data_IF_298994629583
#
_entry.id   IF_298994629583
#
_cell.length_a   1.000
_cell.length_b   1.000
_cell.length_c   1.000
_cell.angle_alpha   90.00
_cell.angle_beta   90.00
_cell.angle_gamma   90.00
#
_symmetry.space_group_name_H-M   'P 1'
#
loop_
_entity.id
_entity.type
_entity.pdbx_description
1 polymer ?
#
# COMPACT_ATOMS: atom_id res chain seq x y z
N UNK A 1 16.51 -30.95 -6.05
CA UNK A 1 15.35 -29.65 -6.54
C UNK A 1 14.39 -29.79 -6.68
N UNK A 2 13.24 -29.53 -6.17
CA UNK A 2 11.57 -29.42 -6.42
C UNK A 2 11.91 -27.80 -7.36
N UNK A 3 11.07 -27.85 -8.11
CA UNK A 3 11.09 -26.57 -8.77
C UNK A 3 9.63 -26.43 -8.90
N UNK A 4 9.88 -24.62 -8.45
CA UNK A 4 8.72 -24.32 -7.89
C UNK A 4 7.68 -24.37 -8.87
N UNK A 5 6.30 -24.58 -8.80
CA UNK A 5 5.58 -25.24 -9.61
C UNK A 5 4.60 -23.85 -9.73
N UNK A 6 4.54 -22.97 -10.99
CA UNK A 6 4.04 -22.06 -11.25
C UNK A 6 2.66 -22.54 -11.19
N UNK A 7 1.29 -21.77 -10.94
CA UNK A 7 -0.08 -22.49 -10.93
C UNK A 7 -0.48 -22.29 -12.72
N UNK A 8 -0.27 -21.34 -13.72
CA UNK A 8 -0.44 -21.56 -15.05
C UNK A 8 0.25 -22.19 -15.71
N UNK A 9 1.51 -23.11 -15.44
CA UNK A 9 2.01 -24.15 -15.89
C UNK A 9 1.15 -25.30 -16.62
N UNK A 10 0.16 -24.65 -17.81
CA UNK A 10 -0.38 -26.29 -18.29
C UNK A 10 0.20 -27.24 -18.69
N UNK A 11 -0.27 -27.99 -19.74
CA UNK A 11 0.18 -29.40 -20.59
C UNK A 11 0.19 -28.26 -22.04
N UNK A 12 -0.21 -27.49 -22.52
CA UNK A 12 0.51 -26.67 -23.70
C UNK A 12 1.32 -26.36 -23.25
N UNK A 13 2.02 -25.44 -22.07
CA UNK A 13 2.72 -25.34 -22.32
C UNK A 13 4.23 -25.88 -22.11
N UNK A 14 4.09 -27.12 -21.23
CA UNK A 14 4.94 -28.41 -21.73
C UNK A 14 5.10 -28.96 -22.84
N UNK A 15 3.93 -28.60 -23.77
CA UNK A 15 3.83 -29.19 -24.93
C UNK A 15 5.29 -28.09 -25.93
N UNK A 16 4.90 -27.53 -25.82
CA UNK A 16 5.64 -26.65 -27.01
C UNK A 16 6.97 -26.26 -26.31
N UNK A 17 7.36 -26.31 -25.25
CA UNK A 17 8.57 -26.47 -24.23
C UNK A 17 9.35 -27.45 -24.88
N UNK A 18 8.63 -28.52 -24.98
CA UNK A 18 9.13 -30.03 -25.50
C UNK A 18 9.56 -29.75 -26.48
N UNK A 19 8.93 -28.96 -27.54
CA UNK A 19 8.64 -29.04 -29.36
C UNK A 19 10.21 -27.71 -29.10
N UNK A 20 10.56 -27.03 -28.56
CA UNK A 20 11.53 -25.93 -28.71
C UNK A 20 12.50 -26.86 -28.33
N UNK A 21 12.91 -27.67 -27.42
CA UNK A 21 13.70 -27.80 -26.67
C UNK A 21 14.31 -29.16 -27.88
N UNK A 22 13.70 -30.07 -28.69
CA UNK A 22 13.43 -30.68 -29.78
C UNK A 22 14.32 -30.16 -30.79
N UNK A 23 13.80 -29.43 -31.21
CA UNK A 23 14.25 -28.33 -32.66
C UNK A 23 15.68 -27.56 -32.26
N UNK A 24 15.64 -27.05 -30.82
CA UNK A 24 17.20 -26.76 -30.57
C UNK A 24 18.12 -27.71 -30.76
N UNK A 25 17.94 -28.90 -29.90
CA UNK A 25 19.07 -30.07 -30.23
C UNK A 25 18.98 -30.60 -31.35
N UNK A 26 18.15 -30.76 -32.26
CA UNK A 26 18.04 -30.96 -33.94
C UNK A 26 19.13 -29.97 -33.98
N UNK A 27 18.98 -28.36 -34.40
CA UNK A 27 19.76 -27.21 -35.21
C UNK A 27 20.98 -27.46 -34.36
N UNK A 28 21.25 -27.57 -32.93
CA UNK A 28 22.40 -27.79 -32.40
C UNK A 28 23.30 -28.86 -33.22
N UNK A 29 23.07 -30.16 -33.72
CA UNK A 29 23.15 -31.01 -34.07
C UNK A 29 23.73 -31.11 -35.70
N UNK A 30 22.19 -30.38 -36.45
CA UNK A 30 22.61 -30.29 -38.05
C UNK A 30 23.24 -29.63 -38.02
N UNK A 31 23.61 -28.20 -37.79
CA UNK A 31 23.76 -27.01 -38.24
C UNK A 31 23.13 -26.29 -39.41
N UNK A 32 22.20 -27.16 -39.71
CA UNK A 32 21.71 -26.32 -41.08
C UNK A 32 20.65 -25.23 -40.83
N UNK A 33 20.50 -24.14 -41.75
CA UNK A 33 19.91 -22.95 -41.81
C UNK A 33 18.36 -23.32 -41.54
N UNK A 34 17.27 -24.12 -42.45
CA UNK A 34 16.54 -24.40 -41.82
C UNK A 34 16.10 -25.06 -40.72
N UNK A 35 17.20 -26.01 -39.98
CA UNK A 35 16.63 -26.54 -38.51
C UNK A 35 16.93 -25.26 -37.61
N UNK A 36 17.87 -24.32 -37.92
CA UNK A 36 17.40 -22.50 -37.50
C UNK A 36 16.47 -21.87 -37.54
N UNK A 37 15.81 -21.97 -38.86
CA UNK A 37 14.14 -21.46 -38.53
C UNK A 37 13.09 -22.39 -37.78
N UNK A 38 13.50 -23.34 -38.24
CA UNK A 38 12.17 -24.24 -37.62
C UNK A 38 12.92 -23.88 -35.55
N UNK A 39 13.41 -24.08 -35.57
CA UNK A 39 14.01 -23.79 -34.09
C UNK A 39 13.42 -22.44 -33.51
N UNK A 40 13.84 -21.51 -34.39
CA UNK A 40 13.58 -19.69 -34.32
C UNK A 40 11.84 -19.80 -33.66
N UNK A 41 11.28 -20.58 -35.21
CA UNK A 41 9.73 -20.51 -34.87
C UNK A 41 9.37 -21.29 -33.69
N UNK A 42 10.22 -22.01 -33.25
CA UNK A 42 9.01 -22.91 -32.08
C UNK A 42 9.31 -22.35 -30.85
N UNK A 43 10.69 -21.20 -30.89
CA UNK A 43 11.42 -20.15 -30.15
C UNK A 43 9.68 -19.53 -29.55
N UNK A 44 9.86 -18.97 -30.36
CA UNK A 44 8.76 -17.77 -30.86
C UNK A 44 7.48 -18.69 -30.38
N UNK A 45 6.82 -19.21 -31.13
CA UNK A 45 5.64 -19.70 -30.37
C UNK A 45 5.51 -20.51 -28.85
N UNK A 46 6.59 -20.90 -28.39
CA UNK A 46 6.55 -21.03 -26.73
C UNK A 46 6.61 -19.81 -25.93
N UNK A 47 7.63 -18.62 -26.65
CA UNK A 47 7.62 -17.40 -25.54
C UNK A 47 5.79 -16.99 -25.78
N UNK A 48 5.10 -16.99 -26.71
CA UNK A 48 3.49 -16.55 -27.15
C UNK A 48 2.84 -17.21 -25.98
N UNK A 49 2.97 -18.53 -26.04
CA UNK A 49 2.17 -19.90 -25.39
C UNK A 49 2.47 -19.49 -24.13
N UNK A 50 3.26 -19.22 -23.50
CA UNK A 50 3.99 -19.25 -21.96
C UNK A 50 3.27 -17.81 -21.53
N UNK A 51 3.63 -16.62 -22.35
CA UNK A 51 3.00 -15.22 -22.00
C UNK A 51 1.72 -15.63 -21.98
N UNK A 52 0.84 -16.19 -22.54
CA UNK A 52 -0.90 -16.54 -23.05
C UNK A 52 -1.08 -16.77 -21.55
N UNK A 53 -0.26 -18.08 -21.35
CA UNK A 53 -1.02 -18.71 -19.95
C UNK A 53 -0.88 -18.29 -19.05
N UNK A 54 0.16 -17.36 -18.66
CA UNK A 54 0.65 -16.21 -17.73
C UNK A 54 -0.52 -15.23 -17.19
N UNK A 55 -1.02 -14.51 -18.56
CA UNK A 55 -1.90 -13.94 -18.67
C UNK A 55 -2.91 -14.18 -18.40
N UNK A 56 -4.04 -15.20 -18.79
CA UNK A 56 -5.25 -15.80 -19.01
C UNK A 56 -5.23 -16.44 -17.26
N UNK A 57 -4.44 -17.00 -16.46
CA UNK A 57 -4.22 -17.14 -15.69
C UNK A 57 -4.47 -16.12 -14.55
N UNK A 58 -3.47 -15.31 -14.35
CA UNK A 58 -3.90 -14.08 -13.41
C UNK A 58 -4.91 -13.04 -13.89
N UNK A 59 -5.36 -13.17 -14.86
CA UNK A 59 -6.44 -11.97 -15.39
C UNK A 59 -7.89 -12.56 -14.76
N UNK A 60 -8.04 -14.17 -15.16
CA UNK A 60 -9.01 -14.38 -14.54
C UNK A 60 -9.24 -15.19 -12.99
N UNK A 61 -7.67 -14.91 -12.45
CA UNK A 61 -7.58 -15.10 -10.72
C UNK A 61 -8.33 -13.75 -10.29
N UNK A 62 -7.95 -12.77 -11.16
CA UNK A 62 -7.95 -11.46 -10.48
C UNK A 62 -10.04 -11.14 -10.30
N UNK A 63 -10.30 -11.30 -11.75
CA UNK A 63 -11.49 -11.65 -12.20
C UNK A 63 -12.83 -12.16 -10.87
N UNK A 64 -12.42 -13.53 -10.70
CA UNK A 64 -12.81 -14.45 -10.24
C UNK A 64 -12.88 -13.84 -8.31
N UNK A 65 -11.80 -13.49 -8.09
CA UNK A 65 -11.36 -12.37 -6.38
C UNK A 65 -11.59 -11.34 -6.60
N UNK A 66 -12.22 -10.57 -7.74
CA UNK A 66 -12.46 -9.06 -7.27
C UNK A 66 -13.35 -8.47 -6.26
N UNK A 67 -13.90 -8.91 -5.60
CA UNK A 67 -14.38 -8.94 -4.48
C UNK A 67 -13.92 -9.33 -3.05
N UNK A 68 -12.83 -9.91 -3.03
CA UNK A 68 -11.78 -10.38 -1.46
C UNK A 68 -10.54 -9.74 -1.73
N UNK A 69 -10.71 -8.42 -1.72
CA UNK A 69 -9.54 -7.53 -1.27
C UNK A 69 -8.09 -8.34 -0.71
N UNK A 70 -8.75 -9.21 0.12
CA UNK A 70 -7.39 -10.31 1.12
C UNK A 70 -6.66 -10.82 -0.29
N UNK A 71 -7.54 -12.05 -0.74
CA UNK A 71 -6.62 -12.72 -1.27
C UNK A 71 -6.31 -11.94 -2.82
N UNK A 72 -6.76 -10.93 -3.17
CA UNK A 72 -5.83 -9.93 -4.78
C UNK A 72 -4.82 -9.26 -4.29
N UNK A 73 -4.89 -8.90 -2.62
CA UNK A 73 -3.62 -8.46 -2.14
C UNK A 73 -2.49 -9.33 -1.94
N UNK A 74 -3.08 -10.47 -1.69
CA UNK A 74 -1.84 -11.52 -1.28
C UNK A 74 -1.32 -12.30 -2.71
N UNK A 75 -1.88 -12.08 -3.14
CA UNK A 75 -0.96 -12.37 -5.16
C UNK A 75 -0.80 -11.43 -5.79
N UNK A 76 -0.96 -10.19 -5.30
CA UNK A 76 -0.17 -9.15 -5.54
C UNK A 76 1.05 -9.33 -4.87
N UNK A 77 0.91 -9.52 -4.01
CA UNK A 77 2.56 -9.70 -3.43
C UNK A 77 3.15 -11.19 -3.72
N UNK A 78 2.42 -11.86 -3.76
CA UNK A 78 3.30 -13.03 -4.50
C UNK A 78 3.88 -12.84 -6.10
N UNK A 79 3.35 -12.05 -6.77
CA UNK A 79 3.24 -11.48 -8.42
C UNK A 79 4.69 -10.24 -8.15
N UNK A 80 4.82 -9.70 -7.13
CA UNK A 80 5.77 -8.90 -7.19
C UNK A 80 7.09 -9.47 -6.32
N UNK A 81 6.83 -10.81 -5.98
CA UNK A 81 7.98 -10.71 -5.09
C UNK A 81 8.41 -10.22 -3.90
N UNK A 82 7.76 -9.64 -2.92
CA UNK A 82 7.70 -8.15 -2.28
C UNK A 82 7.95 -9.84 -0.95
N UNK A 83 8.68 -10.59 -0.75
CA UNK A 83 9.08 -11.22 0.63
C UNK A 83 10.19 -10.05 1.11
N UNK A 84 9.67 -9.23 1.63
CA UNK A 84 10.49 -7.87 2.54
C UNK A 84 10.49 -8.60 3.26
N UNK A 85 11.90 -9.78 3.97
CA UNK A 85 12.18 -9.77 5.32
C UNK A 85 12.42 -8.35 6.09
N UNK A 86 11.23 -7.80 6.56
CA UNK A 86 11.67 -6.80 7.74
C UNK A 86 12.75 -6.74 8.71
N UNK A 87 14.04 -6.76 8.13
CA UNK A 87 14.99 -6.55 9.17
C UNK A 87 15.09 -5.35 10.20
N UNK A 88 14.30 -5.31 11.35
CA UNK A 88 14.56 -3.95 12.11
C UNK A 88 15.80 -4.37 12.42
N UNK A 89 16.64 -3.03 12.86
CA UNK A 89 17.82 -3.40 14.23
C UNK A 89 17.28 -3.93 15.74
N UNK A 90 17.94 -4.71 16.10
CA UNK A 90 17.71 -5.09 17.56
C UNK A 90 17.89 -3.44 18.47
N UNK A 91 16.53 -3.50 18.88
CA UNK A 91 16.40 -1.99 19.20
C UNK A 91 16.67 -2.65 20.59
N UNK A 92 16.86 -2.30 21.54
CA UNK A 92 16.02 -3.02 23.40
C UNK A 92 14.99 -1.40 24.09
N UNK A 93 14.93 -0.45 23.11
CA UNK A 93 14.13 0.56 23.52
C UNK A 93 13.10 0.72 22.23
N UNK A 94 11.76 0.01 22.85
CA UNK A 94 10.84 0.56 21.69
C UNK A 94 10.40 1.89 21.59
N UNK A 95 11.14 2.88 22.51
CA UNK A 95 10.32 4.58 22.60
C UNK A 95 11.12 4.71 21.50
N UNK A 96 12.31 4.68 21.04
CA UNK A 96 13.35 4.93 20.05
C UNK A 96 13.15 4.76 19.46
N UNK A 97 12.76 3.17 18.96
CA UNK A 97 12.28 2.71 17.62
C UNK A 97 10.91 3.52 17.09
N UNK A 98 10.24 3.96 18.00
CA UNK A 98 8.44 3.97 17.24
C UNK A 98 9.58 5.54 17.12
N UNK A 99 10.40 6.10 18.11
CA UNK A 99 10.45 7.61 17.25
C UNK A 99 11.07 7.93 15.79
N UNK A 100 11.80 6.73 15.80
CA UNK A 100 13.21 6.57 14.90
C UNK A 100 12.04 6.39 13.49
N UNK A 101 11.17 5.87 13.40
CA UNK A 101 9.97 5.16 12.49
C UNK A 101 9.30 6.34 12.00
N UNK A 102 8.97 7.00 13.42
CA UNK A 102 7.76 8.62 12.97
C UNK A 102 8.95 9.40 12.24
N UNK A 103 10.31 9.40 12.38
CA UNK A 103 11.17 10.76 11.75
C UNK A 103 11.41 9.87 10.65
N UNK A 104 11.58 8.42 10.14
CA UNK A 104 11.88 8.63 9.11
C UNK A 104 10.78 8.93 7.85
N UNK A 105 9.37 8.11 8.48
CA UNK A 105 7.95 8.81 7.65
C UNK A 105 8.12 10.32 7.60
N UNK A 106 8.21 10.97 8.10
CA UNK A 106 8.38 12.28 8.32
C UNK A 106 9.50 12.74 7.55
N UNK A 107 10.47 12.66 7.18
CA UNK A 107 11.61 12.95 6.09
C UNK A 107 11.23 12.59 5.14
N UNK A 108 10.47 11.21 5.25
CA UNK A 108 10.18 10.71 3.29
C UNK A 108 8.79 11.27 3.13
N UNK A 109 8.43 12.11 3.81
CA UNK A 109 7.11 13.17 3.44
C UNK A 109 7.64 14.19 2.92
N UNK A 110 8.60 14.56 3.64
CA UNK A 110 9.03 15.81 3.44
C UNK A 110 9.68 15.66 1.86
N UNK A 111 10.81 14.35 1.98
CA UNK A 111 11.85 14.77 0.77
C UNK A 111 10.56 14.44 -0.61
N UNK A 112 9.58 13.78 -0.41
CA UNK A 112 8.42 13.39 -1.61
C UNK A 112 7.95 15.13 -2.17
N UNK A 113 7.64 15.98 -1.30
CA UNK A 113 7.29 17.69 -1.19
C UNK A 113 8.27 18.31 -2.13
N UNK A 114 9.24 18.22 -1.81
CA UNK A 114 10.56 18.64 -2.30
C UNK A 114 10.70 18.00 -4.03
N UNK A 115 10.46 16.68 -3.78
CA UNK A 115 11.04 15.90 -5.39
C UNK A 115 9.54 16.69 -6.66
N UNK A 116 8.42 16.75 -5.46
CA UNK A 116 7.24 16.80 -6.67
C UNK A 116 7.33 18.83 -6.88
N UNK A 117 7.60 19.89 -6.09
CA UNK A 117 7.69 21.01 -6.28
C UNK A 117 8.64 21.07 -7.34
N UNK A 118 9.34 20.61 -7.29
CA UNK A 118 11.06 20.00 -8.23
C UNK A 118 10.38 20.52 -9.44
N UNK A 119 9.65 18.75 -9.50
CA UNK A 119 9.48 18.39 -11.04
C UNK A 119 8.13 19.08 -11.56
N UNK A 120 7.44 20.01 -10.78
CA UNK A 120 6.36 21.33 -11.08
C UNK A 120 7.44 22.28 -11.91
N UNK A 121 8.02 22.39 -11.42
CA UNK A 121 9.24 23.91 -12.10
C UNK A 121 9.84 23.39 -13.35
N UNK A 122 10.16 21.80 -13.69
CA UNK A 122 10.34 21.41 -14.68
C UNK A 122 9.54 20.98 -15.85
N UNK A 123 8.08 22.31 -15.77
CA UNK A 123 7.68 21.62 -17.11
C UNK A 123 8.05 23.07 -18.45
N UNK A 124 8.23 22.42 -19.54
CA UNK A 124 8.52 22.63 -20.53
C UNK A 124 7.19 23.16 -21.62
N UNK A 125 7.10 24.45 -21.90
CA UNK A 125 5.89 24.93 -22.41
C UNK A 125 5.61 24.89 -23.55
N UNK A 126 5.91 23.22 -23.86
CA UNK A 126 5.35 22.57 -25.22
C UNK A 126 3.53 21.84 -25.10
N UNK A 127 3.60 21.79 -24.06
CA UNK A 127 2.15 20.83 -23.64
C UNK A 127 1.25 22.06 -23.42
N UNK A 128 0.10 21.51 -24.44
CA UNK A 128 -1.36 22.74 -24.08
C UNK A 128 -2.12 22.47 -23.25
N UNK A 129 -2.30 23.27 -22.41
CA UNK A 129 -2.90 23.71 -21.33
C UNK A 129 -4.29 23.19 -20.83
N UNK A 130 -3.87 21.01 -20.31
CA UNK A 130 -5.44 20.43 -20.28
C UNK A 130 -6.46 21.31 -19.28
N UNK A 131 -7.15 22.26 -19.78
CA UNK A 131 -8.43 22.84 -18.70
C UNK A 131 -8.62 21.97 -17.60
N UNK A 132 -7.54 21.64 -16.96
CA UNK A 132 -8.49 20.40 -15.48
C UNK A 132 -9.10 22.06 -15.03
N UNK A 133 -10.49 21.47 -14.61
CA UNK A 133 -11.65 22.55 -13.78
C UNK A 133 -10.65 22.54 -12.49
N UNK A 134 -10.43 24.00 -12.31
CA UNK A 134 -9.18 24.55 -10.84
C UNK A 134 -10.58 24.12 -9.38
N UNK A 135 -10.52 23.31 -9.36
CA UNK A 135 -11.56 22.61 -7.92
C UNK A 135 -10.69 22.63 -7.29
N UNK A 136 -10.36 23.76 -6.74
CA UNK A 136 -9.71 24.40 -5.30
C UNK A 136 -10.40 23.89 -4.08
N UNK A 137 -10.17 23.70 -3.03
CA UNK A 137 -11.15 23.28 -1.91
C UNK A 137 -10.71 24.38 -1.22
N UNK A 138 -11.85 25.41 -1.37
CA UNK A 138 -11.56 27.01 -0.93
C UNK A 138 -12.10 26.66 0.65
N UNK A 139 -13.02 26.27 1.56
CA UNK A 139 -12.96 25.87 2.72
C UNK A 139 -13.59 24.74 3.03
N UNK A 140 -14.16 24.38 4.47
CA UNK A 140 -14.40 23.28 4.69
C UNK A 140 -15.72 23.74 5.49
N UNK A 141 -17.10 22.78 4.80
CA UNK A 141 -18.30 23.22 5.60
C UNK A 141 -18.35 23.21 6.92
N UNK A 142 -18.47 23.95 7.66
CA UNK A 142 -18.80 23.79 9.26
C UNK A 142 -19.40 23.15 9.96
N UNK A 143 -19.17 22.42 10.61
CA UNK A 143 -19.96 21.42 11.62
C UNK A 143 -21.25 22.09 12.48
N UNK A 144 -22.29 21.60 12.55
CA UNK A 144 -23.29 22.01 13.88
C UNK A 144 -23.13 20.92 15.07
N UNK A 145 -23.66 21.59 16.39
CA UNK A 145 -23.59 20.66 17.29
C UNK A 145 -23.73 19.21 17.41
N UNK A 146 -25.09 19.15 16.05
CA UNK A 146 -25.61 17.90 15.94
C UNK A 146 -24.85 16.92 15.46
N UNK A 147 -24.24 17.66 14.06
CA UNK A 147 -22.95 16.43 13.98
C UNK A 147 -21.96 16.38 14.82
N UNK A 148 -21.13 16.67 15.37
CA UNK A 148 -20.65 16.65 16.12
C UNK A 148 -20.75 15.98 17.41
N UNK A 149 -22.40 16.06 17.96
CA UNK A 149 -22.83 14.80 19.36
C UNK A 149 -22.54 13.36 18.20
N UNK A 150 -22.99 13.69 17.15
CA UNK A 150 -23.13 12.46 16.79
C UNK A 150 -21.71 11.53 16.34
N UNK A 151 -20.78 12.11 15.96
CA UNK A 151 -19.32 11.73 16.17
C UNK A 151 -18.68 11.34 17.18
N UNK A 152 -18.98 12.25 18.53
CA UNK A 152 -18.64 12.01 19.72
C UNK A 152 -19.37 10.69 20.05
N UNK A 153 -20.79 10.52 19.55
CA UNK A 153 -21.78 9.29 20.09
C UNK A 153 -20.96 8.13 19.11
N UNK A 154 -20.46 8.01 18.17
CA UNK A 154 -20.09 7.15 17.34
C UNK A 154 -18.62 6.56 17.50
N UNK A 155 -18.07 7.54 18.24
CA UNK A 155 -16.70 7.45 18.59
C UNK A 155 -16.01 6.03 19.39
N UNK A 156 -14.94 5.88 19.42
CA UNK A 156 -14.92 4.63 20.96
C UNK A 156 -14.63 5.44 21.85
N UNK A 157 -14.86 5.48 22.73
CA UNK A 157 -14.51 5.94 24.67
C UNK A 157 -13.07 5.65 24.95
N UNK A 158 -12.05 6.03 24.36
CA UNK A 158 -10.95 5.74 24.55
C UNK A 158 -10.49 6.55 25.14
N UNK A 159 -9.40 6.76 26.24
CA UNK A 159 -8.72 8.29 26.75
C UNK A 159 -7.43 8.06 26.59
N UNK A 160 -6.58 8.62 26.18
CA UNK A 160 -5.03 9.11 26.61
C UNK A 160 -4.76 9.59 27.37
N UNK A 161 -3.62 9.36 28.10
CA UNK A 161 -3.26 10.25 29.23
C UNK A 161 -2.76 11.40 28.69
N UNK A 162 -2.40 11.69 27.70
CA UNK A 162 -1.75 12.88 27.64
C UNK A 162 -3.38 14.31 27.54
N UNK A 163 -4.84 13.59 27.31
CA UNK A 163 -5.67 14.19 27.42
C UNK A 163 -6.13 15.20 28.45
N UNK A 164 -6.60 16.77 28.79
CA UNK A 164 -6.91 16.99 29.65
C UNK A 164 -8.43 16.71 30.85
N UNK A 165 -8.85 15.44 30.35
CA UNK A 165 -9.84 15.05 30.99
C UNK A 165 -10.71 13.53 30.33
N UNK A 166 -10.45 12.63 30.88
CA UNK A 166 -10.80 11.43 30.39
C UNK A 166 -12.12 11.59 29.54
N UNK A 167 -12.00 10.41 28.49
CA UNK A 167 -13.15 10.69 27.50
C UNK A 167 -14.05 10.46 28.08
N UNK A 168 -15.15 9.52 29.18
CA UNK A 168 -16.08 9.35 29.84
C UNK A 168 -16.26 10.57 30.47
N UNK A 169 -15.86 11.54 30.86
CA UNK A 169 -16.31 12.39 31.97
C UNK A 169 -16.59 13.59 30.65
N UNK A 170 -16.07 13.67 29.81
CA UNK A 170 -16.27 14.50 27.82
C UNK A 170 -17.92 14.30 28.15
N UNK A 171 -18.15 12.58 27.84
CA UNK A 171 -19.42 12.42 27.20
C UNK A 171 -20.42 12.81 28.88
N UNK A 172 -20.46 12.54 29.72
CA UNK A 172 -21.31 12.61 30.89
C UNK A 172 -21.71 13.91 31.48
N UNK A 173 -20.80 15.01 30.41
CA UNK A 173 -20.94 16.46 30.83
C UNK A 173 -20.79 17.24 29.53
N UNK A 174 -21.31 16.12 28.26
CA UNK A 174 -21.48 16.58 26.80
C UNK A 174 -22.25 17.76 26.62
N UNK A 175 -23.81 17.94 26.81
CA UNK A 175 -24.43 18.81 27.11
C UNK A 175 -24.00 20.56 27.38
N UNK A 176 -23.01 20.42 28.39
CA UNK A 176 -22.42 21.60 28.70
C UNK A 176 -21.28 21.85 27.51
N UNK A 177 -20.53 20.78 27.19
CA UNK A 177 -19.21 20.50 26.27
C UNK A 177 -19.35 20.97 24.87
N UNK A 178 -20.18 20.27 24.30
CA UNK A 178 -20.61 20.45 23.24
C UNK A 178 -20.44 21.68 22.06
N UNK A 179 -20.98 22.94 22.64
CA UNK A 179 -20.68 23.96 22.10
C UNK A 179 -19.19 24.42 21.71
N UNK A 180 -18.76 24.42 23.16
CA UNK A 180 -17.55 24.60 22.90
C UNK A 180 -16.31 23.71 21.73
N UNK A 181 -16.73 22.08 22.48
CA UNK A 181 -16.01 21.70 21.34
C UNK A 181 -16.27 21.55 19.92
N UNK A 182 -17.79 22.28 19.48
CA UNK A 182 -17.98 22.80 17.91
C UNK A 182 -16.91 23.62 17.38
N UNK A 183 -17.24 24.79 18.53
CA UNK A 183 -16.52 25.64 17.89
C UNK A 183 -15.09 25.24 17.97
N UNK A 184 -14.01 24.97 18.49
CA UNK A 184 -13.27 24.37 18.53
C UNK A 184 -12.54 23.64 17.40
N UNK A 185 -13.55 22.93 16.80
CA UNK A 185 -13.42 22.63 15.83
C UNK A 185 -13.12 23.13 14.51
N UNK A 186 -14.76 23.84 14.23
CA UNK A 186 -14.71 24.69 13.40
C UNK A 186 -13.83 25.91 13.11
N UNK A 187 -13.08 26.39 14.27
CA UNK A 187 -12.05 27.32 14.54
C UNK A 187 -10.91 26.53 13.76
N UNK A 188 -10.52 25.09 13.74
CA UNK A 188 -9.15 24.53 13.44
C UNK A 188 -9.56 24.37 12.07
N UNK A 189 -10.51 24.06 11.20
CA UNK A 189 -11.13 23.42 10.26
C UNK A 189 -11.29 24.88 9.30
N UNK A 190 -11.62 26.02 9.74
CA UNK A 190 -11.59 27.34 9.13
C UNK A 190 -10.33 27.91 8.69
N UNK A 191 -9.13 27.80 9.83
CA UNK A 191 -7.63 28.40 9.95
C UNK A 191 -6.59 27.74 9.46
N UNK A 192 -6.97 26.22 8.81
CA UNK A 192 -6.08 25.17 8.78
C UNK A 192 -5.07 25.42 9.92
N UNK A 193 -5.23 25.67 11.39
CA UNK A 193 -4.28 25.73 12.34
C UNK A 193 -4.93 25.09 13.69
N UNK A 194 -3.78 23.59 14.02
CA UNK A 194 -4.73 22.72 15.13
C UNK A 194 -2.85 23.12 16.45
N UNK A 195 -3.95 22.80 17.39
CA UNK A 195 -3.14 23.19 18.57
C UNK A 195 -2.02 22.10 18.79
N UNK A 196 -0.90 22.85 19.08
CA UNK A 196 0.37 21.34 18.92
C UNK A 196 0.14 20.15 20.04
N UNK A 197 -0.18 20.08 20.93
CA UNK A 197 -0.62 19.19 22.12
C UNK A 197 -1.54 18.49 21.25
N UNK A 198 -2.32 18.65 20.43
CA UNK A 198 -3.46 17.58 19.60
C UNK A 198 -2.73 16.79 18.55
N UNK A 199 -1.48 17.48 18.14
CA UNK A 199 -0.72 16.90 17.31
C UNK A 199 0.57 15.58 17.75
N UNK A 200 0.13 15.32 18.85
CA UNK A 200 0.81 14.27 19.84
C UNK A 200 0.35 13.22 20.21
N UNK A 201 1.05 12.12 19.93
CA UNK A 201 0.34 10.70 20.13
C UNK A 201 1.18 9.85 21.05
N UNK A 202 0.81 9.02 22.03
CA UNK A 202 1.40 8.21 23.00
C UNK A 202 1.22 6.66 22.40
N UNK A 203 2.09 6.17 21.66
CA UNK A 203 2.18 4.77 21.23
C UNK A 203 2.55 3.57 21.99
N UNK A 204 1.79 2.70 22.10
CA UNK A 204 2.34 1.72 22.88
C UNK A 204 2.07 0.51 22.02
N UNK A 205 3.51 -0.55 21.95
CA UNK A 205 3.73 -1.35 20.89
C UNK A 205 2.65 -2.73 21.76
N UNK A 206 1.61 -3.27 21.06
CA UNK A 206 0.99 -4.35 21.73
C UNK A 206 1.47 -5.41 20.98
N UNK A 207 1.74 -6.67 21.38
CA UNK A 207 1.79 -8.02 21.40
C UNK A 207 0.24 -8.69 20.55
N UNK A 208 0.41 -8.53 19.24
CA UNK A 208 -0.64 -9.20 18.44
C UNK A 208 -1.41 -10.52 19.08
N UNK A 209 -0.41 -11.41 19.57
CA UNK A 209 -0.74 -12.36 20.14
C UNK A 209 0.18 -12.85 21.53
N UNK A 210 -0.58 -14.17 22.45
CA UNK A 210 0.08 -14.19 24.18
C UNK A 210 0.68 -14.95 23.78
N UNK A 211 1.06 -15.81 22.45
CA UNK A 211 2.63 -16.40 22.93
C UNK A 211 3.72 -16.10 22.13
N UNK A 212 4.50 -14.74 22.06
CA UNK A 212 5.51 -14.46 21.72
C UNK A 212 6.15 -14.40 23.36
N UNK A 213 6.68 -15.63 23.74
CA UNK A 213 7.14 -15.61 24.72
C UNK A 213 8.29 -13.95 25.28
N UNK A 214 8.13 -12.72 25.64
CA UNK A 214 9.42 -12.19 26.12
C UNK A 214 10.17 -12.76 26.96
N UNK A 215 11.45 -13.47 25.91
CA UNK A 215 12.68 -13.55 26.44
C UNK A 215 13.37 -12.52 26.91
N UNK A 216 13.22 -12.38 28.03
CA UNK A 216 14.68 -11.29 28.79
C UNK A 216 15.57 -11.90 28.99
N UNK A 217 16.74 -11.62 28.32
CA UNK A 217 18.35 -11.95 28.38
C UNK A 217 18.88 -10.35 29.03
#
# INVERSE_FOLDING_TARGET
VKRPTVPWFNEEVKLVKRARRRAERKWRWTKLYGDLLVYKSKKNQATFVMKRACNEYYTTFIQENSSDHRKLFKSAKFLFNQETDLHFPECSDNTVLANDIGDFFANKTECIRQELDSAATYHNPTSEPQIMPNVQLDSFKTLTEDDVNQIISNSSKKSCSLDPMPTHLVVHCLDVLLPVITRMINLSLQSGCFPENWKLAKVHPGLKKSKAEVIYI
#
